data_IF_685993350772
#
_entry.id   IF_685993350772
#
_cell.length_a   1.000
_cell.length_b   1.000
_cell.length_c   1.000
_cell.angle_alpha   90.00
_cell.angle_beta   90.00
_cell.angle_gamma   90.00
#
_symmetry.space_group_name_H-M   'P 1'
#
loop_
_entity.id
_entity.type
_entity.pdbx_description
1 polymer ?
#
# COMPACT_ATOMS: atom_id res chain seq x y z
N UNK A 1 -94.46 5.79 -64.26
CA UNK A 1 -94.76 6.33 -62.82
C UNK A 1 -94.14 4.86 -62.02
N UNK A 2 -93.28 4.86 -60.46
CA UNK A 2 -92.32 6.26 -60.01
C UNK A 2 -91.12 5.74 -59.24
N UNK A 3 -90.11 6.61 -59.79
CA UNK A 3 -88.68 6.30 -58.92
C UNK A 3 -88.59 6.54 -57.51
N UNK A 4 -87.50 6.14 -56.90
CA UNK A 4 -85.88 5.81 -57.33
C UNK A 4 -84.91 4.93 -56.48
N UNK A 5 -83.97 4.96 -56.89
CA UNK A 5 -82.42 4.46 -56.24
C UNK A 5 -82.33 3.82 -55.36
N UNK A 6 -81.44 3.33 -55.20
CA UNK A 6 -79.61 3.61 -55.38
C UNK A 6 -78.43 2.94 -55.12
N UNK A 7 -77.43 2.56 -55.81
CA UNK A 7 -76.58 2.48 -55.77
C UNK A 7 -75.69 1.05 -54.88
N UNK A 8 -74.78 0.25 -55.28
CA UNK A 8 -73.46 0.38 -55.85
C UNK A 8 -72.92 -0.93 -56.37
N UNK A 9 -71.87 -1.35 -57.17
CA UNK A 9 -70.54 -2.03 -57.60
C UNK A 9 -70.31 -3.10 -57.06
N UNK A 10 -70.41 -4.24 -57.50
CA UNK A 10 -69.75 -4.47 -58.96
C UNK A 10 -68.30 -4.75 -58.67
N UNK A 11 -68.05 -6.43 -57.61
CA UNK A 11 -67.64 -8.06 -59.00
C UNK A 11 -65.90 -7.51 -58.95
N UNK A 12 -65.51 -9.31 -58.15
CA UNK A 12 -64.51 -10.08 -58.71
C UNK A 12 -63.13 -9.61 -58.67
N UNK A 13 -62.47 -10.29 -58.04
CA UNK A 13 -61.37 -11.70 -58.58
C UNK A 13 -60.65 -11.22 -59.35
N UNK A 14 -59.28 -11.19 -58.66
CA UNK A 14 -57.88 -12.04 -59.96
C UNK A 14 -56.28 -11.83 -58.93
N UNK A 15 -55.67 -12.85 -58.31
CA UNK A 15 -54.71 -12.71 -58.25
C UNK A 15 -53.44 -12.24 -59.42
N UNK A 16 -52.63 -11.56 -59.38
CA UNK A 16 -51.17 -12.17 -60.10
C UNK A 16 -49.94 -11.19 -59.35
N UNK A 17 -48.52 -11.68 -59.32
CA UNK A 17 -47.64 -11.44 -58.83
C UNK A 17 -46.28 -10.58 -58.99
N UNK A 18 -45.56 -10.55 -58.39
CA UNK A 18 -44.39 -9.96 -58.46
C UNK A 18 -43.98 -8.37 -58.26
N UNK A 19 -43.25 -8.03 -56.89
CA UNK A 19 -42.02 -7.19 -57.13
C UNK A 19 -41.39 -6.70 -56.65
N UNK A 20 -39.69 -7.34 -56.45
CA UNK A 20 -38.92 -6.42 -55.76
C UNK A 20 -38.56 -5.46 -54.28
N UNK A 21 -38.55 -5.48 -53.66
CA UNK A 21 -37.68 -5.05 -52.72
C UNK A 21 -36.82 -5.52 -51.50
N UNK A 22 -35.55 -4.97 -51.07
CA UNK A 22 -35.02 -5.00 -50.33
C UNK A 22 -34.63 -4.13 -49.53
N UNK A 23 -34.63 -3.83 -48.08
CA UNK A 23 -34.03 -3.19 -47.72
C UNK A 23 -34.48 -3.47 -45.80
N UNK A 24 -33.35 -3.95 -45.06
CA UNK A 24 -31.76 -3.94 -44.70
C UNK A 24 -31.18 -3.76 -43.94
N UNK A 25 -30.70 -4.74 -43.06
CA UNK A 25 -29.89 -5.18 -41.62
C UNK A 25 -28.95 -3.84 -41.33
N UNK A 26 -29.18 -2.80 -41.32
CA UNK A 26 -28.41 -1.95 -41.64
C UNK A 26 -27.75 -0.68 -39.80
N UNK A 27 -29.24 -0.65 -39.40
CA UNK A 27 -29.55 0.13 -38.06
C UNK A 27 -29.11 -0.65 -36.65
N UNK A 28 -29.72 -1.83 -36.96
CA UNK A 28 -28.73 -2.45 -35.78
C UNK A 28 -27.88 -2.53 -35.35
N UNK A 29 -26.85 -3.15 -36.35
CA UNK A 29 -25.16 -2.84 -36.08
C UNK A 29 -24.75 -1.32 -35.75
N UNK A 30 -25.22 -0.62 -35.97
CA UNK A 30 -24.60 1.07 -35.96
C UNK A 30 -25.10 1.27 -34.51
N UNK A 31 -26.21 0.69 -33.87
CA UNK A 31 -26.47 1.08 -32.50
C UNK A 31 -25.86 0.33 -31.52
N UNK A 32 -25.65 -0.84 -31.71
CA UNK A 32 -25.17 -1.65 -30.82
C UNK A 32 -23.26 -1.34 -30.69
N UNK A 33 -22.88 -1.11 -31.92
CA UNK A 33 -21.26 -0.52 -31.66
C UNK A 33 -21.57 1.06 -30.55
N UNK A 34 -22.05 1.80 -31.37
CA UNK A 34 -22.42 2.79 -30.28
C UNK A 34 -22.34 2.56 -28.90
N UNK A 35 -23.56 2.07 -28.69
CA UNK A 35 -24.14 1.46 -27.24
C UNK A 35 -22.54 0.69 -26.24
N UNK A 36 -21.77 -0.05 -27.21
CA UNK A 36 -20.55 -0.72 -26.79
C UNK A 36 -19.28 0.15 -26.10
N UNK A 37 -19.32 1.35 -27.78
CA UNK A 37 -18.12 2.03 -27.24
C UNK A 37 -18.65 3.20 -26.09
N UNK A 38 -19.91 3.43 -25.98
CA UNK A 38 -20.30 4.44 -24.61
C UNK A 38 -19.75 3.44 -23.16
N UNK A 39 -20.03 2.21 -23.44
CA UNK A 39 -20.08 1.01 -22.00
C UNK A 39 -18.32 1.05 -21.80
N UNK A 40 -17.40 1.10 -22.72
CA UNK A 40 -16.13 1.39 -22.87
C UNK A 40 -15.91 2.26 -22.08
N UNK A 41 -16.38 3.50 -22.80
CA UNK A 41 -15.73 4.74 -22.42
C UNK A 41 -16.50 5.22 -20.68
N UNK A 42 -17.34 4.76 -20.31
CA UNK A 42 -17.87 5.00 -19.13
C UNK A 42 -16.80 3.94 -17.88
N UNK A 43 -16.74 2.93 -18.34
CA UNK A 43 -16.16 2.00 -17.61
C UNK A 43 -14.60 2.38 -17.85
N UNK A 44 -14.09 3.04 -18.61
CA UNK A 44 -12.75 3.36 -18.64
C UNK A 44 -12.71 5.16 -17.95
N UNK A 45 -13.82 5.91 -17.86
CA UNK A 45 -14.10 6.76 -17.04
C UNK A 45 -14.19 6.73 -15.60
N UNK A 46 -15.08 5.80 -15.17
CA UNK A 46 -15.23 5.18 -13.58
C UNK A 46 -13.98 4.40 -13.18
N UNK A 47 -13.05 3.94 -13.95
CA UNK A 47 -12.35 3.15 -13.50
C UNK A 47 -10.97 4.18 -12.95
N UNK A 48 -10.94 4.83 -14.22
CA UNK A 48 -9.56 6.14 -14.24
C UNK A 48 -9.78 6.80 -13.02
N UNK A 49 -11.16 7.02 -12.72
CA UNK A 49 -11.15 8.29 -11.83
C UNK A 49 -11.13 7.61 -10.01
N UNK A 50 -11.54 6.32 -9.77
CA UNK A 50 -10.80 4.85 -9.50
C UNK A 50 -9.47 5.48 -8.83
N UNK A 51 -8.83 4.99 -9.90
CA UNK A 51 -7.18 4.68 -9.99
C UNK A 51 -6.51 6.17 -9.26
N UNK A 52 -7.08 6.85 -9.86
CA UNK A 52 -6.67 8.41 -10.15
C UNK A 52 -6.72 9.01 -7.97
N UNK A 53 -8.28 8.54 -7.97
CA UNK A 53 -8.51 9.00 -6.44
C UNK A 53 -7.98 7.78 -5.36
N UNK A 54 -7.24 6.71 -5.91
CA UNK A 54 -6.57 6.05 -5.28
C UNK A 54 -4.95 5.88 -4.90
N UNK A 55 -4.32 6.81 -6.34
CA UNK A 55 -3.28 6.76 -6.17
C UNK A 55 -3.01 8.09 -5.60
N UNK A 56 -3.93 9.26 -5.22
CA UNK A 56 -4.06 10.35 -4.22
C UNK A 56 -4.05 10.07 -3.16
N UNK A 57 -4.84 9.27 -3.10
CA UNK A 57 -5.53 9.28 -1.39
C UNK A 57 -4.42 8.22 -0.62
N UNK A 58 -3.71 7.22 -0.92
CA UNK A 58 -2.70 6.29 -0.61
C UNK A 58 -1.51 6.81 -0.12
N UNK A 59 -0.98 8.22 -0.18
CA UNK A 59 -0.14 8.04 0.66
C UNK A 59 -0.28 8.99 1.54
N UNK A 60 -1.29 9.44 1.27
CA UNK A 60 -1.78 10.55 2.78
C UNK A 60 -2.71 9.37 3.83
N UNK A 61 -3.25 8.26 3.58
CA UNK A 61 -4.08 7.65 4.16
C UNK A 61 -3.05 6.53 4.91
N UNK A 62 -1.84 5.63 4.64
CA UNK A 62 -0.55 5.12 4.73
C UNK A 62 0.38 5.23 5.76
N UNK A 63 0.43 6.70 5.76
CA UNK A 63 1.42 6.73 7.19
C UNK A 63 0.33 6.86 8.62
N UNK A 64 -0.84 7.14 8.24
CA UNK A 64 -1.92 6.78 9.51
C UNK A 64 -2.32 5.46 9.69
N UNK A 65 -1.71 4.47 8.42
CA UNK A 65 -2.28 2.96 9.26
C UNK A 65 -0.79 2.53 9.57
N UNK A 66 0.05 3.01 9.98
CA UNK A 66 1.43 2.13 10.61
C UNK A 66 0.91 2.20 11.95
N UNK A 67 0.45 0.93 12.25
CA UNK A 67 -0.16 0.39 13.85
C UNK A 67 0.69 1.15 14.64
N UNK A 68 1.94 1.02 14.95
CA UNK A 68 2.37 1.53 15.79
C UNK A 68 3.73 2.39 15.32
N UNK A 69 3.73 3.65 16.07
CA UNK A 69 4.96 4.87 15.95
C UNK A 69 5.26 5.27 17.11
N UNK A 70 5.89 4.50 17.90
CA UNK A 70 6.23 5.32 19.44
C UNK A 70 6.83 6.19 19.04
N UNK A 71 6.66 7.70 19.70
CA UNK A 71 7.40 8.79 19.93
C UNK A 71 9.12 8.78 20.02
N UNK A 72 10.11 9.20 19.50
CA UNK A 72 11.50 8.77 19.79
C UNK A 72 11.78 9.50 21.43
N UNK A 73 12.05 8.67 22.32
CA UNK A 73 12.40 9.04 23.69
C UNK A 73 13.66 8.62 23.56
N UNK A 74 14.70 9.41 24.05
CA UNK A 74 16.00 9.06 24.23
C UNK A 74 16.33 8.73 25.54
N UNK A 75 16.78 7.21 25.45
CA UNK A 75 17.27 6.76 26.86
C UNK A 75 18.20 7.17 27.48
N UNK A 76 18.05 7.92 29.08
CA UNK A 76 18.83 8.36 29.84
C UNK A 76 20.28 8.03 30.05
N UNK A 77 20.78 8.50 30.17
CA UNK A 77 22.87 8.02 30.76
C UNK A 77 22.73 7.31 32.00
N UNK A 78 21.46 7.35 33.07
CA UNK A 78 21.69 6.56 34.19
C UNK A 78 21.09 5.17 33.31
N UNK A 79 19.56 4.90 32.55
CA UNK A 79 19.25 3.88 32.12
C UNK A 79 20.57 3.30 30.90
N UNK A 80 21.26 3.56 30.54
CA UNK A 80 21.97 3.55 29.61
C UNK A 80 23.13 2.25 30.63
N UNK A 81 23.78 3.17 31.26
CA UNK A 81 24.43 2.45 32.31
C UNK A 81 24.17 0.96 33.30
N UNK A 82 22.59 1.26 33.50
CA UNK A 82 21.88 -0.17 33.93
C UNK A 82 22.07 -1.27 33.21
N UNK A 83 21.88 -0.64 31.61
CA UNK A 83 21.75 -1.80 30.78
C UNK A 83 23.00 -2.37 30.59
N UNK A 84 24.33 -1.38 30.38
CA UNK A 84 25.66 -2.12 30.62
C UNK A 84 25.89 -2.96 31.49
N UNK A 85 25.77 -2.35 32.40
CA UNK A 85 26.18 -3.21 34.29
C UNK A 85 25.19 -4.44 33.67
N UNK A 86 24.20 -4.86 33.27
CA UNK A 86 23.69 -5.77 32.99
C UNK A 86 24.29 -6.65 31.82
N UNK A 87 24.93 -6.25 30.95
CA UNK A 87 25.91 -6.74 30.07
C UNK A 87 27.35 -6.67 30.85
N UNK A 88 27.82 -6.91 31.73
CA UNK A 88 28.94 -7.15 32.07
C UNK A 88 29.94 -7.82 31.86
N UNK A 89 28.80 -9.18 32.25
CA UNK A 89 29.39 -10.50 32.19
C UNK A 89 28.88 -11.12 31.50
N UNK A 90 28.12 -10.58 30.06
CA UNK A 90 28.00 -11.52 29.09
C UNK A 90 29.09 -10.72 27.53
N UNK A 91 28.47 -11.77 26.68
CA UNK A 91 29.29 -11.90 25.24
C UNK A 91 28.86 -12.20 24.12
N UNK A 92 29.04 -12.07 22.95
CA UNK A 92 28.43 -12.21 22.17
C UNK A 92 27.56 -10.81 21.49
N UNK A 93 26.82 -11.22 20.20
CA UNK A 93 25.77 -10.21 19.60
C UNK A 93 24.76 -9.61 20.45
N UNK A 94 24.98 -8.42 20.20
CA UNK A 94 23.39 -7.70 20.77
C UNK A 94 23.05 -7.26 19.91
N UNK A 95 21.73 -7.05 20.18
CA UNK A 95 20.30 -6.43 19.29
C UNK A 95 19.71 -5.45 20.16
N UNK A 96 19.38 -4.10 19.77
CA UNK A 96 18.79 -3.08 20.40
C UNK A 96 17.17 -3.02 19.53
N UNK A 97 16.48 -2.75 19.93
CA UNK A 97 15.05 -3.07 20.04
C UNK A 97 14.32 -1.81 19.74
N UNK A 98 14.78 -0.72 18.72
CA UNK A 98 13.61 0.61 18.91
C UNK A 98 15.05 1.11 18.81
N UNK A 99 16.19 1.06 18.13
CA UNK A 99 17.44 1.42 18.47
C UNK A 99 17.56 3.28 18.59
N UNK A 100 16.74 4.39 18.03
CA UNK A 100 17.06 5.30 18.24
C UNK A 100 18.00 6.11 17.36
N UNK A 101 18.84 6.77 18.33
CA UNK A 101 19.79 7.55 17.85
C UNK A 101 20.73 6.60 18.25
N UNK A 102 21.08 5.34 18.28
CA UNK A 102 22.36 4.07 18.26
C UNK A 102 22.60 4.39 19.82
N UNK A 103 22.25 4.90 20.75
CA UNK A 103 23.24 5.47 22.08
C UNK A 103 23.49 4.14 22.56
N UNK A 104 22.64 3.28 23.04
CA UNK A 104 22.93 1.71 23.45
C UNK A 104 23.74 0.51 22.63
N UNK A 105 23.39 0.75 20.81
CA UNK A 105 24.58 0.22 20.26
C UNK A 105 25.50 0.68 20.36
N UNK A 106 26.26 1.97 20.24
CA UNK A 106 27.05 2.36 20.19
C UNK A 106 27.88 2.16 21.28
N UNK A 107 27.16 2.23 22.96
CA UNK A 107 27.86 2.21 24.24
C UNK A 107 28.45 0.33 24.33
N UNK A 108 27.51 -0.25 23.73
CA UNK A 108 27.66 -1.79 24.00
C UNK A 108 28.65 -2.29 22.76
N UNK A 109 28.48 -1.73 21.74
CA UNK A 109 30.21 -1.91 20.77
C UNK A 109 31.31 -1.33 21.31
N UNK A 110 31.40 0.03 22.45
CA UNK A 110 32.46 0.45 22.60
C UNK A 110 33.03 -0.41 24.32
N UNK A 111 31.83 -1.41 24.06
CA UNK A 111 32.52 -3.14 25.69
C UNK A 111 32.72 -3.99 24.57
N UNK A 112 32.88 -3.95 23.11
CA UNK A 112 33.23 -4.87 22.22
C UNK A 112 32.09 -6.12 21.55
N UNK A 113 30.95 -5.38 22.35
CA UNK A 113 29.94 -6.33 21.64
C UNK A 113 29.52 -5.75 20.22
N UNK A 114 29.77 -7.51 19.36
CA UNK A 114 28.83 -7.24 18.10
C UNK A 114 27.55 -6.66 17.96
N UNK A 115 27.46 -5.16 18.06
CA UNK A 115 25.76 -4.69 18.38
C UNK A 115 25.12 -4.38 16.90
N UNK A 116 23.75 -4.84 16.90
CA UNK A 116 22.71 -4.29 16.01
C UNK A 116 21.89 -3.59 16.65
N UNK A 117 21.41 -2.28 15.89
CA UNK A 117 19.77 -1.53 15.79
C UNK A 117 19.06 -1.64 14.44
N UNK A 118 17.96 -1.69 15.16
CA UNK A 118 16.67 -2.05 14.64
C UNK A 118 15.88 -0.75 14.55
N UNK A 119 15.88 0.23 13.86
CA UNK A 119 14.87 1.39 13.77
C UNK A 119 13.91 1.33 12.58
N UNK A 120 13.06 1.83 12.82
CA UNK A 120 11.55 2.08 11.82
C UNK A 120 11.72 3.72 10.97
N UNK A 121 12.00 4.44 11.83
CA UNK A 121 12.58 5.50 11.26
C UNK A 121 13.81 5.93 10.40
N UNK A 122 14.25 5.91 9.15
CA UNK A 122 15.02 6.21 8.12
C UNK A 122 16.25 7.15 8.78
N UNK A 123 15.34 8.57 9.04
CA UNK A 123 16.49 9.54 9.58
C UNK A 123 16.99 9.21 10.43
N UNK A 124 16.49 8.10 11.92
CA UNK A 124 17.19 8.22 13.12
C UNK A 124 18.33 7.05 12.54
N UNK A 125 18.12 6.13 11.74
CA UNK A 125 19.42 4.94 11.00
C UNK A 125 19.97 5.92 10.41
N UNK A 126 19.90 6.54 9.49
CA UNK A 126 21.31 7.45 8.86
C UNK A 126 21.78 8.43 10.05
N UNK A 127 21.26 8.83 11.04
CA UNK A 127 21.74 9.53 12.51
C UNK A 127 22.61 8.42 12.91
N UNK A 128 22.17 7.56 13.33
CA UNK A 128 22.71 6.38 14.27
C UNK A 128 24.34 6.08 13.81
N UNK A 129 23.97 5.50 12.01
CA UNK A 129 25.14 5.68 11.42
C UNK A 129 26.31 6.04 11.58
N UNK A 130 25.84 7.63 11.31
CA UNK A 130 27.21 8.99 11.15
C UNK A 130 27.67 9.00 12.91
N UNK A 131 26.57 8.52 14.26
CA UNK A 131 27.52 8.75 15.29
C UNK A 131 28.09 7.54 15.32
N UNK A 132 28.20 6.24 15.18
CA UNK A 132 28.73 4.88 15.17
C UNK A 132 29.64 5.53 14.78
N UNK A 133 30.19 5.88 13.32
CA UNK A 133 31.40 6.43 12.51
C UNK A 133 32.03 7.51 13.01
N UNK A 134 31.28 8.43 13.95
CA UNK A 134 31.96 9.69 14.47
C UNK A 134 32.32 8.92 15.64
N UNK A 135 32.31 7.90 16.52
CA UNK A 135 32.32 7.26 17.63
C UNK A 135 33.48 6.26 17.63
N UNK A 136 33.76 6.26 16.05
CA UNK A 136 34.88 4.78 15.29
C UNK A 136 34.62 3.76 15.37
N UNK A 137 33.19 3.62 15.96
CA UNK A 137 32.97 1.89 16.77
C UNK A 137 32.03 1.18 15.35
N UNK A 138 31.82 1.80 14.21
CA UNK A 138 31.00 1.42 12.91
C UNK A 138 31.50 0.34 12.75
N UNK A 139 32.66 -0.29 12.81
CA UNK A 139 33.05 -2.03 12.71
C UNK A 139 32.21 -2.50 12.84
N UNK A 140 31.71 -2.59 14.44
CA UNK A 140 30.98 -3.23 15.42
C UNK A 140 29.61 -3.44 15.44
N UNK A 141 29.39 -2.33 14.80
CA UNK A 141 27.67 -1.39 14.76
C UNK A 141 27.13 -1.79 13.49
N UNK A 142 25.52 -2.33 13.25
CA UNK A 142 25.05 -1.87 12.04
C UNK A 142 23.69 -1.54 12.62
N UNK A 143 23.33 -0.98 11.55
CA UNK A 143 21.75 -0.32 11.96
C UNK A 143 20.72 -0.83 10.59
N UNK A 144 19.46 -1.20 10.86
CA UNK A 144 18.49 -1.32 9.61
C UNK A 144 17.09 -0.32 10.07
N UNK A 145 16.93 -0.35 8.68
CA UNK A 145 15.22 0.26 9.13
C UNK A 145 14.36 -0.82 8.36
N UNK A 146 14.20 -1.44 9.67
CA UNK A 146 12.83 -2.94 9.68
C UNK A 146 12.12 -2.58 10.99
N UNK A 147 11.23 -3.14 10.87
CA UNK A 147 9.87 -3.06 11.79
C UNK A 147 10.35 -4.46 12.46
N UNK A 148 10.48 -4.24 13.82
CA UNK A 148 10.82 -5.29 14.97
C UNK A 148 9.70 -6.73 14.58
N UNK A 149 8.40 -6.18 14.09
CA UNK A 149 7.45 -7.64 14.49
C UNK A 149 8.20 -8.71 12.88
N UNK A 150 8.78 -8.25 12.12
CA UNK A 150 9.49 -9.11 10.72
C UNK A 150 10.83 -9.54 11.04
N UNK A 151 11.41 -9.76 12.06
CA UNK A 151 12.91 -9.68 12.06
C UNK A 151 12.63 -10.79 13.00
N UNK A 152 13.90 -11.86 12.94
CA UNK A 152 13.81 -12.85 13.63
C UNK A 152 15.05 -12.50 14.27
N UNK A 153 15.27 -12.34 15.90
CA UNK A 153 15.81 -12.13 16.97
C UNK A 153 16.72 -13.44 16.99
N UNK A 154 16.98 -14.61 16.62
CA UNK A 154 16.93 -15.86 17.43
C UNK A 154 18.38 -16.16 17.53
N UNK A 155 19.07 -15.44 16.35
CA UNK A 155 20.73 -15.28 16.14
C UNK A 155 21.49 -14.30 17.27
N UNK A 156 20.82 -13.57 17.98
CA UNK A 156 21.18 -12.31 18.98
C UNK A 156 21.12 -13.15 20.33
N UNK A 157 22.85 -13.32 20.83
CA UNK A 157 22.43 -13.96 22.12
C UNK A 157 21.95 -12.79 23.36
N UNK A 158 22.27 -11.26 22.98
CA UNK A 158 22.01 -10.69 23.83
C UNK A 158 20.74 -9.55 23.45
N UNK A 159 19.32 -9.27 23.69
CA UNK A 159 18.25 -8.49 23.20
C UNK A 159 18.57 -7.44 24.47
N UNK A 160 18.16 -6.35 23.76
CA UNK A 160 17.88 -5.36 24.40
C UNK A 160 16.59 -4.28 24.20
N UNK A 161 15.62 -4.05 24.90
CA UNK A 161 14.71 -3.40 24.21
C UNK A 161 14.21 -2.30 25.27
N UNK A 162 13.79 -0.54 24.53
CA UNK A 162 13.98 0.08 25.54
C UNK A 162 12.03 0.46 24.95
N UNK A 163 11.16 0.07 25.64
CA UNK A 163 9.59 0.06 25.32
C UNK A 163 8.57 0.61 26.47
N UNK A 164 7.44 0.57 26.31
CA UNK A 164 6.26 0.28 27.22
C UNK A 164 5.61 -0.71 27.79
N UNK A 165 5.06 -0.91 28.76
CA UNK A 165 4.38 -2.12 29.03
C UNK A 165 3.46 -2.91 28.35
N UNK A 166 2.42 -2.18 27.48
CA UNK A 166 2.26 -2.45 26.09
C UNK A 166 2.29 -1.86 25.19
N UNK A 167 3.12 -3.26 24.15
CA UNK A 167 3.18 -2.98 22.78
C UNK A 167 2.47 -4.40 22.50
N UNK A 168 1.48 -4.04 21.73
CA UNK A 168 0.34 -5.08 21.39
C UNK A 168 0.38 -4.80 19.71
#
# INVERSE_FOLDING_TARGET
ESAPQCLSLGAMSGALANEHNAAGPQEDAEAGSRRRSWGLVVTAGVGGTLVALYAVATPFVTPALRKVCLPFVPATSTQIQNVLKMLENRSGSLVDIGSGDGRVVIEAAKRGFRAVGYELNPWLVWYSRYRAWRSGVHHNTKFYISDLWKVSFSQYTNVVVFGVPQMV
#
